data_IF_426657103088
#
_entry.id   IF_426657103088
#
_cell.length_a   1.000
_cell.length_b   1.000
_cell.length_c   1.000
_cell.angle_alpha   90.00
_cell.angle_beta   90.00
_cell.angle_gamma   90.00
#
_symmetry.space_group_name_H-M   'P 1'
#
loop_
_entity.id
_entity.type
_entity.pdbx_description
1 polymer ?
#
# COMPACT_ATOMS: atom_id res chain seq x y z
N UNK A 1 28.83 -21.15 9.97
CA UNK A 1 27.75 -21.21 8.41
C UNK A 1 26.51 -20.51 9.21
N UNK A 2 26.79 -19.59 8.92
CA UNK A 2 25.30 -18.48 9.03
C UNK A 2 24.70 -18.42 7.88
N UNK A 3 24.04 -19.60 7.37
CA UNK A 3 22.61 -19.42 6.89
C UNK A 3 21.65 -18.07 7.38
N UNK A 4 22.08 -17.36 7.12
CA UNK A 4 20.99 -16.00 7.23
C UNK A 4 20.24 -16.04 6.49
N UNK A 5 18.74 -15.87 7.09
CA UNK A 5 17.55 -15.73 6.42
C UNK A 5 17.61 -14.60 5.02
N UNK A 6 18.09 -14.62 4.60
CA UNK A 6 18.03 -14.07 3.05
C UNK A 6 16.88 -13.99 2.04
N UNK A 7 15.40 -13.29 2.90
CA UNK A 7 14.44 -13.26 2.22
C UNK A 7 14.84 -12.83 0.98
N UNK A 8 13.98 -13.45 -0.43
CA UNK A 8 14.77 -13.33 -1.99
C UNK A 8 14.51 -11.51 -2.05
N UNK A 9 15.88 -11.88 -2.44
CA UNK A 9 16.05 -9.74 -3.21
C UNK A 9 14.84 -9.17 -3.68
N UNK A 10 14.01 -9.90 -4.61
CA UNK A 10 12.60 -9.58 -4.59
C UNK A 10 11.54 -8.46 -3.51
N UNK A 11 11.43 -9.36 -2.42
CA UNK A 11 10.74 -9.85 -1.57
C UNK A 11 11.28 -8.40 -0.50
N UNK A 12 12.69 -8.31 -0.09
CA UNK A 12 13.63 -7.26 0.33
C UNK A 12 12.74 -5.61 0.04
N UNK A 13 12.98 -5.71 -1.70
CA UNK A 13 13.06 -4.74 -2.15
C UNK A 13 11.48 -4.25 -1.78
N UNK A 14 10.28 -4.84 -1.80
CA UNK A 14 9.04 -4.71 -1.93
C UNK A 14 9.13 -4.04 -0.77
N UNK A 15 9.39 -4.50 0.44
CA UNK A 15 9.23 -4.41 1.79
C UNK A 15 10.18 -2.72 2.44
N UNK A 16 11.27 -2.72 1.70
CA UNK A 16 11.52 -1.27 1.61
C UNK A 16 11.05 -0.11 0.87
N UNK A 17 10.32 -0.80 -0.48
CA UNK A 17 8.97 0.28 -0.81
C UNK A 17 8.41 1.02 -0.55
N UNK A 18 7.42 -0.43 0.49
CA UNK A 18 6.48 -0.07 1.38
C UNK A 18 6.95 0.99 3.21
N UNK A 19 7.67 0.54 3.20
CA UNK A 19 8.96 1.13 4.50
C UNK A 19 8.98 2.52 3.51
N UNK A 20 9.66 2.97 2.62
CA UNK A 20 9.70 4.16 2.31
C UNK A 20 8.26 5.03 2.29
N UNK A 21 7.23 4.42 1.61
CA UNK A 21 6.12 4.98 1.16
C UNK A 21 5.24 5.16 2.62
N UNK A 22 5.39 4.74 3.48
CA UNK A 22 5.07 4.60 5.09
C UNK A 22 5.61 5.76 5.45
N UNK A 23 6.95 6.09 5.42
CA UNK A 23 8.01 6.95 5.66
C UNK A 23 7.43 8.63 5.58
N UNK A 24 7.09 8.41 4.02
CA UNK A 24 6.49 9.83 3.03
C UNK A 24 5.27 10.17 3.55
N UNK A 25 4.45 9.11 3.67
CA UNK A 25 3.07 9.21 4.51
C UNK A 25 3.17 10.21 5.41
N UNK A 26 3.91 9.26 6.52
CA UNK A 26 4.29 9.60 8.01
C UNK A 26 4.34 11.13 8.14
N UNK A 27 5.42 11.42 6.88
CA UNK A 27 6.05 12.93 7.03
C UNK A 27 5.09 13.83 6.17
N UNK A 28 4.14 13.70 5.41
CA UNK A 28 3.32 14.26 4.54
C UNK A 28 1.72 14.94 5.44
N UNK A 29 1.80 13.82 6.75
CA UNK A 29 1.04 14.12 7.30
C UNK A 29 0.98 14.68 8.65
N UNK A 30 2.54 14.53 8.79
CA UNK A 30 2.99 15.37 10.18
C UNK A 30 3.17 16.90 9.64
N UNK A 31 3.77 16.98 8.30
CA UNK A 31 3.71 18.53 7.57
C UNK A 31 2.40 19.33 7.65
N UNK A 32 1.41 18.45 7.08
CA UNK A 32 0.09 19.04 7.12
C UNK A 32 -0.75 19.55 8.88
N UNK A 33 -0.78 18.15 9.58
CA UNK A 33 -0.97 18.82 11.13
C UNK A 33 -0.27 19.73 11.46
N UNK A 34 1.36 19.67 11.50
CA UNK A 34 1.96 21.29 12.10
C UNK A 34 1.86 22.68 11.32
N UNK A 35 1.03 22.59 9.96
CA UNK A 35 1.02 23.96 9.08
C UNK A 35 -0.74 24.30 9.57
N UNK A 36 -1.83 22.84 9.47
CA UNK A 36 -2.90 23.71 10.06
C UNK A 36 -3.82 23.48 11.25
N UNK A 37 -2.90 22.69 12.08
CA UNK A 37 -3.05 22.56 13.45
C UNK A 37 -2.53 23.16 14.52
N UNK A 38 -1.37 23.58 14.29
CA UNK A 38 -0.10 23.76 15.25
C UNK A 38 0.22 25.09 14.92
N UNK A 39 0.07 25.71 13.75
CA UNK A 39 0.28 27.09 13.67
C UNK A 39 -0.95 27.60 13.75
N UNK A 40 -2.31 27.25 14.01
CA UNK A 40 -3.77 27.89 14.68
C UNK A 40 -3.48 28.08 16.39
N UNK A 41 -3.55 26.77 16.59
CA UNK A 41 -3.22 26.83 18.04
C UNK A 41 -2.30 25.87 18.63
N UNK A 42 -1.59 26.85 19.39
CA UNK A 42 -0.38 25.40 20.01
C UNK A 42 -1.26 24.87 21.44
N UNK A 43 -2.29 25.42 21.68
CA UNK A 43 -3.09 24.67 22.94
C UNK A 43 -3.39 23.47 22.63
N UNK A 44 -4.08 23.43 21.32
CA UNK A 44 -4.64 22.20 20.89
C UNK A 44 -3.67 20.68 20.57
N UNK A 45 -2.43 21.28 19.98
CA UNK A 45 -1.18 20.59 19.60
C UNK A 45 -1.05 19.85 21.14
N UNK A 46 -0.72 20.54 22.25
CA UNK A 46 -0.49 19.86 23.85
C UNK A 46 -1.17 19.03 24.30
N UNK A 47 -2.38 19.20 23.62
CA UNK A 47 -3.99 18.64 24.34
C UNK A 47 -4.04 17.20 23.75
N UNK A 48 -3.88 17.70 21.83
CA UNK A 48 -4.94 16.51 21.33
C UNK A 48 -3.70 16.18 20.40
N UNK A 49 -2.58 16.61 20.36
CA UNK A 49 -1.43 15.83 20.15
C UNK A 49 -1.23 14.12 19.63
N UNK A 50 -1.53 13.82 20.79
CA UNK A 50 -1.35 11.93 21.09
C UNK A 50 -2.64 11.67 20.55
N UNK A 51 -3.68 12.22 20.40
CA UNK A 51 -4.67 11.56 19.84
C UNK A 51 -4.76 11.89 17.98
N UNK A 52 -4.37 13.30 17.77
CA UNK A 52 -4.64 13.35 16.19
C UNK A 52 -2.94 12.34 15.61
N UNK A 53 -1.94 11.88 16.50
CA UNK A 53 -0.98 11.07 15.93
C UNK A 53 -1.85 9.60 15.98
N UNK A 54 -2.48 9.38 16.68
CA UNK A 54 -2.95 7.88 16.66
C UNK A 54 -3.50 7.87 15.48
N UNK A 55 -4.62 8.84 15.32
CA UNK A 55 -5.69 9.23 14.22
C UNK A 55 -5.16 8.88 12.89
N UNK A 56 -3.99 9.57 13.01
CA UNK A 56 -2.80 9.77 11.60
C UNK A 56 -2.25 8.54 11.41
N UNK A 57 -1.72 7.68 12.31
CA UNK A 57 -1.49 5.79 12.14
C UNK A 57 -2.61 5.30 11.68
N UNK A 58 -3.84 5.47 12.23
CA UNK A 58 -5.00 4.77 11.99
C UNK A 58 -5.25 4.78 10.29
N UNK A 59 -5.20 6.29 9.98
CA UNK A 59 -5.69 6.43 8.24
C UNK A 59 -4.42 6.25 7.57
N UNK A 60 -3.14 5.91 7.81
CA UNK A 60 -2.06 5.47 7.27
C UNK A 60 -2.28 4.29 6.76
N UNK A 61 -2.68 3.70 7.69
CA UNK A 61 -2.77 2.22 7.73
C UNK A 61 -3.75 1.39 7.06
N UNK A 62 -5.42 2.45 7.42
CA UNK A 62 -6.59 1.93 6.08
C UNK A 62 -5.90 2.46 4.96
N UNK A 63 -5.85 3.36 4.65
CA UNK A 63 -4.95 3.74 3.22
C UNK A 63 -4.59 2.46 2.40
N UNK A 64 -3.71 2.42 3.14
CA UNK A 64 -2.42 1.02 2.64
C UNK A 64 -3.70 0.14 2.34
N UNK A 65 -4.06 -0.41 3.34
CA UNK A 65 -4.95 -1.35 3.28
C UNK A 65 -6.42 -1.29 2.12
N UNK A 66 -6.83 0.15 1.80
CA UNK A 66 -7.39 0.31 1.10
C UNK A 66 -6.73 0.05 -0.81
N UNK A 67 -5.91 0.40 -0.79
CA UNK A 67 -4.59 0.26 -1.55
C UNK A 67 -4.64 -1.05 -2.35
N UNK A 68 -4.19 -2.05 -1.19
CA UNK A 68 -3.78 -3.64 -1.75
C UNK A 68 -5.24 -4.35 -2.09
N UNK A 69 -6.68 -3.56 -1.24
CA UNK A 69 -7.69 -4.75 -2.02
C UNK A 69 -8.23 -3.89 -3.21
N UNK A 70 -7.52 -2.67 -3.66
CA UNK A 70 -8.24 -1.53 -4.79
C UNK A 70 -7.07 -2.58 -5.90
N UNK A 71 -5.86 -2.60 -5.55
CA UNK A 71 -5.01 -3.59 -5.97
C UNK A 71 -5.51 -4.92 -6.03
N UNK A 72 -5.92 -5.41 -5.37
CA UNK A 72 -6.48 -7.17 -5.91
C UNK A 72 -7.92 -7.39 -6.59
N UNK A 73 -8.70 -5.67 -6.80
CA UNK A 73 -9.24 -5.57 -7.95
C UNK A 73 -9.00 -5.72 -9.30
N UNK A 74 -8.28 -5.08 -9.29
CA UNK A 74 -7.53 -5.03 -10.93
C UNK A 74 -6.69 -6.31 -11.21
N UNK A 75 -6.26 -6.76 -10.38
CA UNK A 75 -5.48 -8.16 -10.66
C UNK A 75 -6.30 -9.62 -10.68
N UNK A 76 -7.48 -9.27 -10.31
CA UNK A 76 -8.71 -10.24 -10.15
C UNK A 76 -9.15 -10.58 -12.08
N UNK A 77 -9.21 -8.89 -12.57
CA UNK A 77 -9.62 -8.65 -13.61
C UNK A 77 -8.24 -9.23 -14.76
N UNK A 78 -6.98 -8.83 -14.58
CA UNK A 78 -5.81 -9.20 -15.01
C UNK A 78 -5.74 -10.58 -15.18
N UNK A 79 -6.15 -10.84 -14.26
CA UNK A 79 -6.21 -13.31 -14.27
C UNK A 79 -7.09 -13.10 -14.77
N UNK A 80 -8.27 -12.75 -14.65
CA UNK A 80 -9.71 -13.18 -15.77
C UNK A 80 -9.64 -13.21 -16.99
N UNK A 81 -9.25 -12.12 -17.43
CA UNK A 81 -8.61 -11.77 -18.96
C UNK A 81 -7.74 -12.84 -19.44
N UNK A 82 -6.32 -13.39 -18.50
CA UNK A 82 -5.52 -13.79 -19.18
C UNK A 82 -6.15 -15.51 -19.27
N UNK A 83 -6.78 -15.85 -18.16
CA UNK A 83 -7.38 -16.71 -18.27
C UNK A 83 -8.32 -16.90 -19.69
N UNK A 84 -9.34 -16.10 -19.98
CA UNK A 84 -10.53 -16.00 -20.82
C UNK A 84 -9.67 -16.48 -22.49
N UNK A 85 -8.42 -15.77 -22.37
CA UNK A 85 -7.64 -15.86 -24.00
C UNK A 85 -7.09 -16.86 -23.74
N UNK A 86 -6.40 -17.49 -22.77
CA UNK A 86 -6.25 -18.86 -22.56
C UNK A 86 -7.27 -19.89 -23.14
N UNK A 87 -7.86 -19.86 -22.92
CA UNK A 87 -8.90 -20.95 -22.90
C UNK A 87 -9.77 -20.55 -24.60
N UNK A 88 -9.67 -19.21 -25.50
CA UNK A 88 -10.29 -18.83 -26.56
C UNK A 88 -9.17 -19.47 -27.96
N UNK A 89 -7.69 -19.13 -27.46
CA UNK A 89 -6.71 -19.82 -27.82
C UNK A 89 -6.65 -21.69 -28.20
N UNK A 90 -6.97 -22.25 -27.10
CA UNK A 90 -7.12 -23.27 -26.63
C UNK A 90 -8.49 -24.42 -27.73
N UNK A 91 -9.18 -22.98 -27.42
CA UNK A 91 -10.78 -23.65 -28.30
C UNK A 91 -10.37 -23.67 -29.93
N UNK A 92 -9.93 -22.25 -29.97
CA UNK A 92 -9.58 -22.04 -31.68
C UNK A 92 -8.63 -22.99 -32.44
N UNK A 93 -7.84 -23.21 -31.68
CA UNK A 93 -6.47 -24.27 -32.21
C UNK A 93 -7.30 -25.63 -32.04
N UNK A 94 -8.60 -26.21 -31.75
CA UNK A 94 -9.08 -27.46 -31.82
C UNK A 94 -9.55 -27.17 -32.58
N UNK A 95 -10.97 -26.13 -33.48
CA UNK A 95 -12.11 -25.84 -34.04
C UNK A 95 -11.03 -25.82 -35.85
N UNK A 96 -9.86 -25.48 -35.08
CA UNK A 96 -9.10 -25.26 -36.53
C UNK A 96 -8.06 -26.04 -37.41
N UNK A 97 -8.65 -27.73 -36.00
CA UNK A 97 -7.77 -28.82 -36.64
C UNK A 97 -8.77 -29.94 -37.39
#
# INVERSE_FOLDING_TARGET
>A
MSESSQLPQSISTVLNYIAQFYTWLQTQVAHYLQIYVFEKNPVLAERYGNLIVLMTTLTIIYALLEFFESFKKVLKYIIGLGWFILVLSIAFNFLNK
#
